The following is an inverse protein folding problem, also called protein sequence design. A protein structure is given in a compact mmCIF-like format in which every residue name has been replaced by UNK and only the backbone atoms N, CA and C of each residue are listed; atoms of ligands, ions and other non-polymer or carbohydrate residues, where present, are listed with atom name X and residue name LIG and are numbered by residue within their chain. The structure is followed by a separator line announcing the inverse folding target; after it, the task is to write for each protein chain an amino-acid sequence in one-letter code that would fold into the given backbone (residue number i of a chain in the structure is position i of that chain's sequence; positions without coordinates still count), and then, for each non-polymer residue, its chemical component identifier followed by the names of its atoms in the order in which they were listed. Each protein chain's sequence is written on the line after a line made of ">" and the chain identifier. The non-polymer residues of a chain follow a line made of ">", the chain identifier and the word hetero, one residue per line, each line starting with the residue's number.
data_IF_555322510975
#
_entry.id   IF_555322510975
#
_cell.length_a   1.000
_cell.length_b   1.000
_cell.length_c   1.000
_cell.angle_alpha   90.00
_cell.angle_beta   90.00
_cell.angle_gamma   90.00
#
_symmetry.space_group_name_H-M   'P 1'
#
loop_
_entity.id
_entity.type
_entity.pdbx_description
1 polymer ?
#
# COMPACT_ATOMS: atom_id res chain seq x y z
N UNK A 1 -2.79 -32.34 -7.72
CA UNK A 1 -3.35 -33.29 -7.06
C UNK A 1 -4.48 -34.08 -7.29
N UNK A 2 -5.39 -33.27 -7.73
CA UNK A 2 -6.69 -33.46 -8.25
C UNK A 2 -5.99 -33.75 -9.65
N UNK A 3 -5.58 -33.10 -10.67
CA UNK A 3 -5.12 -33.44 -11.85
C UNK A 3 -4.29 -34.61 -11.66
N UNK A 4 -3.38 -35.04 -10.77
CA UNK A 4 -3.05 -35.81 -10.75
C UNK A 4 -4.02 -36.95 -10.81
N UNK A 5 -4.75 -37.29 -10.03
CA UNK A 5 -5.51 -37.91 -9.45
C UNK A 5 -6.73 -38.79 -10.81
N UNK A 6 -6.67 -37.35 -11.37
CA UNK A 6 -7.68 -37.32 -12.72
C UNK A 6 -6.68 -38.19 -13.65
N UNK A 7 -5.52 -37.84 -14.18
CA UNK A 7 -5.35 -38.00 -15.17
C UNK A 7 -5.08 -39.44 -15.26
N UNK A 8 -4.89 -40.45 -14.76
CA UNK A 8 -4.92 -42.18 -15.16
C UNK A 8 -5.88 -42.05 -15.52
N UNK A 9 -7.04 -41.80 -15.54
CA UNK A 9 -8.98 -42.09 -15.40
C UNK A 9 -9.22 -41.24 -17.01
N UNK A 10 -9.01 -40.16 -16.98
CA UNK A 10 -9.53 -39.19 -17.98
C UNK A 10 -7.98 -38.81 -19.23
N UNK A 11 -6.71 -39.03 -19.09
CA UNK A 11 -5.67 -39.19 -19.79
C UNK A 11 -6.08 -39.58 -20.83
N UNK A 12 -6.68 -40.69 -21.28
CA UNK A 12 -6.68 -41.45 -22.71
C UNK A 12 -8.03 -40.83 -23.69
N UNK A 13 -8.35 -39.75 -22.80
CA UNK A 13 -9.50 -38.93 -23.59
C UNK A 13 -9.45 -37.56 -24.09
N UNK A 14 -8.63 -37.07 -22.55
CA UNK A 14 -8.65 -35.47 -22.25
C UNK A 14 -7.16 -35.03 -22.03
N UNK A 15 -6.09 -33.98 -23.01
CA UNK A 15 -4.87 -33.73 -22.67
C UNK A 15 -5.04 -32.94 -21.20
N UNK A 16 -3.71 -33.20 -20.89
CA UNK A 16 -3.39 -32.85 -19.66
C UNK A 16 -3.65 -31.02 -19.25
N UNK A 17 -3.78 -30.40 -20.25
CA UNK A 17 -4.43 -29.24 -19.92
C UNK A 17 -5.83 -28.96 -20.23
N UNK A 18 -6.26 -29.90 -20.67
CA UNK A 18 -8.21 -30.40 -20.39
C UNK A 18 -8.44 -30.68 -19.42
N UNK A 19 -7.63 -31.36 -18.29
CA UNK A 19 -8.32 -31.79 -17.23
C UNK A 19 -7.58 -30.92 -15.90
N UNK A 20 -6.76 -30.12 -15.98
CA UNK A 20 -6.41 -28.88 -15.70
C UNK A 20 -7.31 -27.83 -15.84
N UNK A 21 -7.82 -27.64 -16.77
CA UNK A 21 -9.16 -26.49 -16.91
C UNK A 21 -10.47 -26.93 -16.52
N UNK A 22 -10.67 -28.14 -16.87
CA UNK A 22 -12.12 -28.89 -16.15
C UNK A 22 -11.94 -28.98 -14.55
N UNK A 23 -10.72 -29.13 -13.92
CA UNK A 23 -10.24 -29.05 -12.16
C UNK A 23 -10.40 -27.57 -12.21
N UNK A 24 -9.95 -26.82 -12.90
CA UNK A 24 -9.96 -24.87 -12.19
C UNK A 24 -11.23 -24.43 -12.42
N UNK A 25 -12.10 -25.24 -13.23
CA UNK A 25 -13.46 -25.12 -13.57
C UNK A 25 -14.50 -25.63 -12.44
N UNK A 26 -14.19 -26.91 -11.58
CA UNK A 26 -14.84 -27.26 -10.83
C UNK A 26 -14.86 -26.55 -9.43
N UNK A 27 -13.48 -25.82 -9.26
CA UNK A 27 -13.27 -25.45 -8.40
C UNK A 27 -13.55 -23.45 -7.99
N UNK A 28 -13.32 -22.95 -9.48
CA UNK A 28 -13.72 -21.50 -8.95
C UNK A 28 -14.84 -21.34 -9.58
N UNK A 29 -15.97 -20.49 -9.09
CA UNK A 29 -16.85 -20.07 -9.42
C UNK A 29 -16.63 -19.52 -11.29
N UNK A 30 -17.65 -19.95 -12.13
CA UNK A 30 -17.27 -20.04 -13.68
C UNK A 30 -17.64 -18.58 -14.15
N UNK A 31 -16.93 -17.41 -14.90
CA UNK A 31 -17.33 -16.98 -15.87
C UNK A 31 -18.45 -17.36 -16.66
N UNK A 32 -19.30 -17.30 -17.50
CA UNK A 32 -20.14 -17.28 -18.02
C UNK A 32 -19.70 -18.45 -19.77
N UNK A 33 -18.34 -17.80 -19.77
CA UNK A 33 -17.23 -17.87 -21.58
C UNK A 33 -16.98 -19.36 -21.10
N UNK A 34 -16.25 -19.31 -19.90
CA UNK A 34 -15.40 -20.88 -19.77
C UNK A 34 -16.43 -21.46 -19.54
N UNK A 35 -17.14 -21.32 -18.91
CA UNK A 35 -18.79 -22.76 -18.44
C UNK A 35 -18.76 -23.42 -20.06
N UNK A 36 -19.31 -22.31 -21.31
CA UNK A 36 -19.73 -22.90 -22.30
C UNK A 36 -18.55 -23.71 -22.86
N UNK A 37 -17.56 -23.10 -22.85
CA UNK A 37 -16.39 -23.96 -23.68
C UNK A 37 -15.82 -25.41 -23.79
N UNK A 38 -15.44 -25.32 -21.89
CA UNK A 38 -15.24 -26.41 -20.73
C UNK A 38 -16.14 -27.70 -21.29
N UNK A 39 -17.44 -27.44 -21.28
CA UNK A 39 -19.16 -27.88 -21.55
C UNK A 39 -18.73 -28.59 -22.53
N UNK A 40 -19.13 -27.92 -23.88
CA UNK A 40 -18.84 -28.37 -25.23
C UNK A 40 -17.63 -28.71 -26.23
N UNK A 41 -16.43 -28.78 -25.27
CA UNK A 41 -15.50 -29.49 -25.25
C UNK A 41 -15.02 -31.05 -24.60
N UNK A 42 -15.87 -31.15 -23.37
CA UNK A 42 -16.56 -32.09 -22.48
C UNK A 42 -17.53 -33.38 -23.62
N UNK A 43 -18.54 -32.90 -24.11
CA UNK A 43 -19.52 -33.36 -24.54
C UNK A 43 -18.97 -33.23 -25.85
N UNK A 44 -17.52 -33.08 -26.64
CA UNK A 44 -17.43 -33.56 -27.92
C UNK A 44 -16.41 -34.73 -28.31
N UNK A 45 -15.71 -34.33 -26.96
CA UNK A 45 -15.02 -35.56 -26.75
C UNK A 45 -15.69 -37.19 -25.87
N UNK A 46 -16.34 -36.76 -25.24
CA UNK A 46 -16.87 -37.91 -24.67
C UNK A 46 -18.57 -38.08 -25.24
N UNK A 47 -18.69 -39.23 -25.81
CA UNK A 47 -19.92 -38.85 -26.63
C UNK A 47 -21.46 -39.19 -25.49
N UNK A 48 -20.85 -40.04 -24.09
CA UNK A 48 -21.86 -40.53 -22.88
C UNK A 48 -21.56 -39.34 -22.05
N UNK A 49 -20.95 -38.39 -22.17
CA UNK A 49 -21.03 -37.22 -21.28
C UNK A 49 -22.19 -36.65 -21.04
N UNK A 50 -22.86 -36.73 -20.01
CA UNK A 50 -24.29 -35.79 -19.72
C UNK A 50 -24.02 -34.41 -18.86
N UNK A 51 -24.82 -33.51 -18.97
CA UNK A 51 -24.69 -32.44 -18.02
C UNK A 51 -25.00 -32.39 -16.62
N UNK A 52 -25.93 -34.12 -16.38
CA UNK A 52 -25.98 -34.35 -14.99
C UNK A 52 -24.76 -35.28 -14.49
N UNK A 53 -24.05 -36.13 -15.73
CA UNK A 53 -22.85 -36.45 -15.14
C UNK A 53 -21.78 -35.72 -14.59
N UNK A 54 -21.77 -34.62 -15.09
CA UNK A 54 -20.63 -33.31 -14.63
C UNK A 54 -21.63 -32.64 -13.32
N UNK A 55 -22.45 -32.29 -13.36
CA UNK A 55 -23.14 -32.12 -12.16
C UNK A 55 -23.24 -32.90 -10.81
N UNK A 56 -22.78 -34.01 -10.61
CA UNK A 56 -22.80 -35.21 -10.20
C UNK A 56 -20.92 -35.19 -9.51
N UNK A 57 -20.23 -34.85 -10.39
CA UNK A 57 -18.94 -34.92 -10.32
C UNK A 57 -18.34 -33.74 -9.55
N UNK A 58 -19.27 -32.65 -10.22
CA UNK A 58 -18.88 -31.35 -9.47
C UNK A 58 -19.49 -31.39 -7.56
N UNK A 59 -20.47 -32.30 -7.73
CA UNK A 59 -20.93 -32.17 -6.12
C UNK A 59 -20.21 -33.07 -5.51
N UNK A 60 -19.68 -34.17 -5.86
CA UNK A 60 -18.77 -34.79 -5.49
C UNK A 60 -17.70 -34.19 -4.58
N UNK A 61 -17.30 -33.39 -5.71
CA UNK A 61 -15.77 -32.52 -6.12
C UNK A 61 -15.97 -31.58 -4.47
N UNK A 62 -17.51 -30.79 -4.48
CA UNK A 62 -17.77 -29.75 -3.11
C UNK A 62 -17.72 -30.48 -2.38
N UNK A 63 -18.14 -31.66 -2.09
CA UNK A 63 -18.51 -32.36 -0.81
C UNK A 63 -16.93 -32.73 -0.42
N UNK A 64 -15.97 -33.09 -0.81
CA UNK A 64 -14.68 -33.44 -0.50
C UNK A 64 -13.82 -32.16 -0.54
N UNK A 65 -13.75 -31.13 -0.41
CA UNK A 65 -13.44 -29.81 -1.02
C UNK A 65 -12.82 -29.49 0.31
N UNK A 66 -13.64 -29.44 1.50
CA UNK A 66 -12.85 -29.07 2.96
C UNK A 66 -12.45 -30.21 3.28
N UNK A 67 -12.27 -31.27 3.19
CA UNK A 67 -11.53 -32.38 3.61
C UNK A 67 -9.85 -32.39 2.96
N UNK A 68 -10.02 -32.20 1.65
CA UNK A 68 -8.90 -32.22 0.93
C UNK A 68 -7.91 -30.44 0.87
N UNK A 69 -8.94 -29.37 1.58
CA UNK A 69 -8.15 -28.42 1.53
C UNK A 69 -7.49 -27.99 3.37
N UNK A 70 -8.47 -29.00 4.14
CA UNK A 70 -7.75 -29.37 5.26
C UNK A 70 -6.30 -29.75 5.03
N UNK A 71 -6.20 -31.25 4.55
CA UNK A 71 -4.56 -31.94 4.40
C UNK A 71 -3.53 -31.15 3.48
N UNK A 72 -4.37 -30.38 2.74
CA UNK A 72 -3.49 -29.83 1.73
C UNK A 72 -2.75 -28.23 2.97
N UNK A 73 -3.45 -28.35 3.84
CA UNK A 73 -3.14 -26.72 4.62
C UNK A 73 -2.18 -27.63 5.81
N UNK A 74 -2.63 -28.93 5.97
CA UNK A 74 -2.00 -29.64 7.10
C UNK A 74 -0.36 -29.89 6.63
N UNK A 75 -0.41 -30.34 5.46
CA UNK A 75 0.67 -30.41 4.62
C UNK A 75 1.66 -29.19 4.17
N UNK A 76 0.94 -28.22 3.99
CA UNK A 76 1.52 -26.64 3.94
C UNK A 76 2.06 -25.92 5.48
N UNK A 77 1.71 -26.38 6.15
CA UNK A 77 1.62 -25.21 7.67
C UNK A 77 3.26 -25.57 7.90
N UNK A 78 4.47 -26.51 7.78
CA UNK A 78 5.35 -26.68 8.26
C UNK A 78 6.22 -25.85 7.27
N UNK A 79 5.20 -25.32 6.11
CA UNK A 79 6.38 -24.59 4.93
C UNK A 79 6.06 -23.20 4.85
N UNK A 80 4.60 -23.08 5.75
CA UNK A 80 3.83 -21.78 5.60
C UNK A 80 4.71 -20.40 5.89
N UNK A 81 5.62 -20.53 7.34
CA UNK A 81 6.07 -19.36 7.49
C UNK A 81 7.58 -19.22 6.99
N UNK A 82 8.23 -20.11 6.14
CA UNK A 82 8.77 -19.61 5.26
C UNK A 82 8.72 -18.82 3.97
N UNK A 83 7.67 -19.94 3.12
CA UNK A 83 6.81 -19.14 2.35
C UNK A 83 6.26 -17.61 2.37
N UNK A 84 5.67 -17.62 3.31
CA UNK A 84 5.64 -16.24 4.10
C UNK A 84 6.44 -15.06 4.18
N UNK A 85 7.69 -15.42 4.46
CA UNK A 85 8.94 -14.86 4.86
C UNK A 85 9.18 -14.55 3.48
N UNK A 86 9.42 -15.13 2.50
CA UNK A 86 9.91 -14.81 1.11
C UNK A 86 9.09 -14.07 0.47
N UNK A 87 7.97 -14.26 0.37
CA UNK A 87 6.45 -13.47 -0.48
C UNK A 87 6.51 -11.86 0.09
N UNK A 88 6.65 -12.25 1.39
CA UNK A 88 6.57 -10.60 2.17
C UNK A 88 8.04 -9.58 1.42
N UNK A 89 9.35 -10.64 1.77
CA UNK A 89 10.24 -10.00 1.51
C UNK A 89 10.18 -9.60 0.09
N UNK A 90 10.08 -10.11 -0.81
CA UNK A 90 9.91 -9.83 -2.43
C UNK A 90 8.67 -8.75 -2.87
N UNK A 91 7.45 -8.97 -1.88
CA UNK A 91 6.14 -7.83 -2.03
C UNK A 91 6.90 -6.84 -0.89
N UNK A 92 7.48 -6.51 -0.23
CA UNK A 92 8.18 -5.40 0.25
C UNK A 92 8.98 -4.90 -0.79
N UNK A 93 10.15 -4.94 -1.38
CA UNK A 93 11.12 -5.12 -2.21
C UNK A 93 10.74 -4.13 -3.26
N UNK A 94 9.48 -5.32 -4.08
CA UNK A 94 9.09 -4.64 -5.15
C UNK A 94 8.04 -3.52 -5.13
N UNK A 95 7.73 -3.19 -3.55
CA UNK A 95 6.59 -2.01 -3.71
C UNK A 95 7.25 -0.74 -3.64
N UNK A 96 8.67 -1.72 -2.38
CA UNK A 96 9.31 -0.29 -2.17
C UNK A 96 10.49 0.19 -3.51
N UNK A 97 10.65 -0.66 -4.49
CA UNK A 97 11.35 0.08 -5.64
C UNK A 97 10.31 0.68 -6.79
N UNK A 98 9.04 0.57 -6.33
CA UNK A 98 7.89 1.39 -7.06
C UNK A 98 7.22 2.46 -7.03
N UNK A 99 7.14 2.61 -5.14
CA UNK A 99 6.26 3.65 -4.62
C UNK A 99 7.32 4.37 -3.39
N UNK A 100 6.91 5.60 -3.73
CA UNK A 100 6.92 6.63 -2.73
C UNK A 100 6.39 6.82 -1.85
N UNK A 101 6.05 7.25 -0.56
CA UNK A 101 5.60 7.70 0.49
C UNK A 101 6.33 8.94 1.17
N UNK A 102 5.27 10.07 0.87
CA UNK A 102 5.28 11.53 1.80
C UNK A 102 4.99 11.36 2.69
N UNK A 103 4.85 11.81 4.30
CA UNK A 103 4.55 11.83 5.52
C UNK A 103 4.74 13.38 5.52
N UNK A 104 3.00 13.33 6.47
CA UNK A 104 2.63 14.69 6.89
C UNK A 104 2.27 14.16 8.18
N UNK A 105 2.38 15.42 9.08
CA UNK A 105 1.46 15.52 10.60
C UNK A 105 0.31 16.22 10.35
N UNK A 106 -1.21 16.14 11.39
CA UNK A 106 -1.91 16.81 11.30
C UNK A 106 -1.45 17.82 12.64
N UNK A 107 -0.20 17.50 13.63
CA UNK A 107 -0.31 17.64 14.68
C UNK A 107 1.24 18.64 14.55
N UNK A 108 0.86 19.66 14.92
CA UNK A 108 2.17 20.71 14.56
C UNK A 108 2.64 21.19 16.18
N UNK A 109 1.67 21.05 17.44
CA UNK A 109 2.27 21.26 18.68
C UNK A 109 2.83 19.80 19.17
N UNK A 110 3.41 19.20 18.55
CA UNK A 110 3.86 17.93 19.43
C UNK A 110 5.39 17.67 19.52
N UNK A 111 5.91 18.43 20.59
CA UNK A 111 7.06 18.65 21.05
C UNK A 111 7.90 17.28 20.65
N UNK A 112 7.28 16.10 20.46
CA UNK A 112 7.96 15.13 19.96
C UNK A 112 8.57 15.32 18.50
N UNK A 113 7.85 15.21 17.54
CA UNK A 113 7.67 15.28 16.46
C UNK A 113 9.16 16.21 15.90
N UNK A 114 9.40 17.33 16.89
CA UNK A 114 9.92 18.12 16.49
C UNK A 114 11.50 17.59 17.14
N UNK A 115 11.54 17.05 18.27
CA UNK A 115 12.72 16.02 18.60
C UNK A 115 13.06 15.06 17.50
N UNK A 116 12.23 14.65 17.35
CA UNK A 116 12.20 13.30 15.60
C UNK A 116 12.71 13.79 14.56
N UNK A 117 12.09 14.59 13.98
CA UNK A 117 11.97 14.87 12.69
C UNK A 117 12.74 16.28 12.49
N UNK A 118 13.26 17.38 13.44
CA UNK A 118 13.50 18.92 12.83
C UNK A 118 14.97 19.04 13.73
N UNK A 119 15.71 17.90 13.70
CA UNK A 119 17.09 18.02 14.37
C UNK A 119 16.86 18.68 16.11
N UNK A 120 16.51 17.92 16.59
CA UNK A 120 16.20 18.17 17.90
C UNK A 120 15.87 19.62 18.04
N UNK A 121 14.74 20.17 17.67
CA UNK A 121 13.99 21.35 17.73
C UNK A 121 14.55 22.65 17.04
N UNK A 122 16.01 21.94 15.98
CA UNK A 122 16.95 23.30 15.31
C UNK A 122 16.34 22.93 13.88
N UNK A 123 15.48 22.22 13.23
CA UNK A 123 14.66 22.12 12.06
C UNK A 123 13.74 23.28 11.56
N UNK A 124 13.30 22.80 10.58
CA UNK A 124 12.16 23.80 10.16
C UNK A 124 10.71 22.68 10.30
N UNK A 125 9.72 23.32 10.27
CA UNK A 125 8.22 22.68 9.76
C UNK A 125 8.03 23.35 8.54
N UNK A 126 7.06 22.76 7.52
CA UNK A 126 6.20 23.65 6.98
C UNK A 126 5.04 23.14 6.91
N UNK A 127 4.24 24.18 6.70
CA UNK A 127 2.54 23.77 6.54
C UNK A 127 2.19 23.98 4.88
N UNK A 128 1.34 23.26 4.98
CA UNK A 128 0.96 22.37 3.30
C UNK A 128 -0.73 23.49 3.45
N UNK A 129 -0.95 23.80 2.91
CA UNK A 129 -2.66 23.78 1.91
C UNK A 129 -3.03 22.19 1.29
N UNK A 130 -4.01 21.26 2.29
CA UNK A 130 -4.21 20.27 1.93
C UNK A 130 -5.37 20.29 0.61
N UNK A 131 -6.03 21.35 0.69
CA UNK A 131 -6.91 21.41 -0.53
C UNK A 131 -6.40 22.01 -1.57
N UNK A 132 -4.97 22.31 -1.79
CA UNK A 132 -4.26 22.75 -2.95
C UNK A 132 -3.97 21.40 -4.09
N UNK A 133 -4.14 21.36 -5.27
CA UNK A 133 -4.53 20.33 -6.17
C UNK A 133 -3.46 19.52 -6.45
N UNK A 134 -1.86 19.74 -5.62
CA UNK A 134 -0.68 19.20 -5.37
C UNK A 134 -0.43 17.91 -4.62
N UNK A 135 -1.94 18.23 -3.47
CA UNK A 135 -2.07 17.27 -2.79
C UNK A 135 -3.61 16.00 -3.17
N UNK A 136 -4.20 16.43 -4.53
CA UNK A 136 -4.96 15.60 -4.92
C UNK A 136 -4.61 15.29 -6.35
N UNK A 137 -4.09 14.72 -6.81
CA UNK A 137 -3.55 14.15 -8.36
C UNK A 137 -4.18 12.59 -8.42
N UNK A 138 -5.01 12.46 -8.16
CA UNK A 138 -6.14 11.00 -8.35
C UNK A 138 -6.45 11.25 -9.69
N UNK A 139 -5.70 10.35 -10.42
CA UNK A 139 -6.22 9.77 -11.86
C UNK A 139 -7.57 9.03 -12.17
N UNK A 140 -8.33 8.26 -11.30
CA UNK A 140 -9.50 7.98 -11.16
C UNK A 140 -10.42 8.53 -10.30
N UNK A 141 -11.47 8.20 -9.80
CA UNK A 141 -12.07 7.77 -9.05
C UNK A 141 -11.76 7.24 -7.56
N UNK A 142 -11.42 5.86 -8.27
CA UNK A 142 -11.11 4.63 -7.72
C UNK A 142 -9.36 4.43 -7.40
N UNK A 143 -8.68 5.47 -7.70
CA UNK A 143 -7.65 5.96 -7.74
C UNK A 143 -7.16 5.47 -6.21
N UNK A 144 -6.57 5.34 -5.34
CA UNK A 144 -5.82 5.20 -3.93
C UNK A 144 -4.74 5.85 -3.86
N UNK A 145 -4.01 6.77 -5.26
CA UNK A 145 -2.58 7.20 -4.88
C UNK A 145 -2.78 8.66 -5.15
N UNK A 146 -1.94 9.20 -4.81
CA UNK A 146 -1.96 10.55 -5.47
C UNK A 146 -2.84 11.48 -4.59
N UNK A 147 -3.20 10.77 -3.45
CA UNK A 147 -4.13 11.95 -2.72
C UNK A 147 -3.76 11.52 -0.66
N UNK A 148 -3.95 12.52 -0.25
CA UNK A 148 -3.60 12.14 0.97
C UNK A 148 -4.74 11.13 1.51
N UNK A 149 -3.83 10.26 2.64
CA UNK A 149 -4.76 9.38 3.36
C UNK A 149 -4.74 9.24 4.95
N UNK A 150 -4.87 9.30 5.77
CA UNK A 150 -5.27 9.24 7.00
C UNK A 150 -4.47 7.51 7.50
N UNK A 151 -3.14 7.89 8.26
CA UNK A 151 -2.81 6.32 9.22
C UNK A 151 -3.62 6.06 9.82
N UNK A 152 -4.04 4.92 9.79
CA UNK A 152 -4.40 4.31 10.90
C UNK A 152 -3.60 3.46 11.80
N UNK A 153 -4.17 3.25 13.58
CA UNK A 153 -2.95 3.01 14.23
C UNK A 153 -3.27 1.93 15.14
N UNK A 154 -2.61 0.49 15.32
CA UNK A 154 -3.21 -0.21 15.79
C UNK A 154 -2.16 -0.96 16.71
N UNK A 155 -2.34 -1.25 18.53
CA UNK A 155 -1.70 -2.23 19.15
C UNK A 155 -1.50 -3.51 18.74
N UNK A 156 -1.93 -4.22 17.78
CA UNK A 156 -1.78 -5.48 17.42
C UNK A 156 -1.69 -5.08 16.03
N UNK A 157 -0.26 -5.97 15.37
CA UNK A 157 0.25 -5.95 14.50
C UNK A 157 -0.38 -6.76 12.75
N UNK A 158 -1.43 -6.11 12.00
CA UNK A 158 -2.22 -6.82 11.14
C UNK A 158 -1.23 -7.61 10.51
N UNK A 159 -2.00 -9.09 9.87
CA UNK A 159 -1.26 -10.26 9.80
C UNK A 159 -1.88 -10.08 8.32
N UNK A 160 -1.03 -10.22 7.13
CA UNK A 160 -1.19 -10.50 5.80
C UNK A 160 -0.70 -11.85 5.46
N UNK A 161 -2.19 -12.04 4.55
CA UNK A 161 -2.15 -13.67 4.48
C UNK A 161 -2.55 -13.54 3.11
N UNK A 162 -2.22 -14.72 2.03
CA UNK A 162 -2.49 -14.80 0.52
C UNK A 162 -3.81 -14.63 0.31
N UNK A 163 -5.03 -14.89 1.12
CA UNK A 163 -6.27 -14.43 0.66
C UNK A 163 -6.59 -13.04 0.71
N UNK A 164 -5.83 -12.37 1.79
CA UNK A 164 -6.27 -11.04 2.06
C UNK A 164 -5.23 -10.59 1.07
N UNK A 165 -4.01 -10.47 0.41
CA UNK A 165 -3.32 -10.03 -0.82
C UNK A 165 -4.46 -9.76 -1.85
N UNK A 166 -5.72 -10.26 -2.39
CA UNK A 166 -6.61 -9.98 -3.10
C UNK A 166 -7.63 -9.26 -2.84
N UNK A 167 -7.91 -9.20 -1.28
CA UNK A 167 -8.33 -7.95 -0.93
C UNK A 167 -8.59 -6.44 -1.11
N UNK A 168 -9.89 -5.89 -0.90
CA UNK A 168 -9.32 -3.98 -1.18
C UNK A 168 -8.94 -3.48 0.22
N UNK A 169 -8.34 -4.51 1.75
CA UNK A 169 -7.54 -3.95 2.43
C UNK A 169 -6.12 -4.33 2.33
N UNK A 170 -5.84 -4.88 1.89
CA UNK A 170 -4.16 -5.07 1.53
C UNK A 170 -3.25 -3.52 1.60
N UNK A 171 -3.60 -2.69 0.63
CA UNK A 171 -3.12 -1.28 0.44
C UNK A 171 -3.51 -0.59 2.29
N UNK A 172 -4.36 -0.61 2.58
CA UNK A 172 -4.61 -0.03 4.03
C UNK A 172 -3.43 -0.71 4.88
N UNK A 173 -3.43 -1.88 4.84
CA UNK A 173 -3.11 -2.87 6.16
C UNK A 173 -0.84 -2.48 5.79
N UNK A 174 -0.61 -2.12 4.28
CA UNK A 174 0.69 -2.03 4.05
C UNK A 174 1.28 -0.93 3.63
N UNK A 175 0.27 0.09 3.67
CA UNK A 175 0.95 1.68 3.47
C UNK A 175 0.00 2.51 4.60
N UNK A 176 -0.89 1.81 5.27
CA UNK A 176 -1.77 2.94 5.99
C UNK A 176 -1.77 3.06 7.41
N UNK A 177 -1.01 1.72 7.58
CA UNK A 177 -1.48 0.97 9.43
C UNK A 177 0.41 1.73 9.68
N UNK A 178 0.21 1.72 10.94
CA UNK A 178 1.14 2.19 11.96
C UNK A 178 1.03 1.51 13.61
N UNK A 179 1.94 1.26 14.27
CA UNK A 179 1.92 0.83 15.69
C UNK A 179 1.20 1.90 16.46
N UNK A 180 0.31 2.18 17.24
CA UNK A 180 -0.75 2.85 18.15
C UNK A 180 0.68 3.69 19.06
N UNK A 181 1.33 3.36 19.49
CA UNK A 181 2.69 4.30 20.14
C UNK A 181 3.25 5.71 19.04
N UNK A 182 2.87 5.49 17.93
CA UNK A 182 3.01 6.74 17.15
C UNK A 182 1.72 7.52 16.68
N UNK A 183 0.72 7.13 17.44
CA UNK A 183 -0.54 7.96 16.73
C UNK A 183 -0.17 9.00 17.28
N UNK A 184 0.88 10.03 18.27
CA UNK A 184 0.72 11.38 18.52
C UNK A 184 1.36 11.92 17.24
N UNK A 185 1.63 11.45 16.34
CA UNK A 185 2.29 11.86 14.88
C UNK A 185 0.77 12.03 14.05
N UNK A 186 -0.32 11.15 14.58
CA UNK A 186 -1.45 12.03 13.52
C UNK A 186 -1.07 11.81 12.30
N UNK A 187 -0.81 11.14 11.81
CA UNK A 187 0.27 10.94 10.40
C UNK A 187 -0.87 11.12 9.19
N UNK A 188 -0.33 11.37 8.00
CA UNK A 188 -1.69 11.10 6.89
C UNK A 188 -0.06 11.37 5.80
N UNK A 189 -0.50 10.19 4.69
CA UNK A 189 0.20 9.68 4.11
C UNK A 189 -0.10 10.21 2.28
N UNK A 190 0.90 10.70 1.68
CA UNK A 190 0.55 10.36 0.22
C UNK A 190 1.18 9.90 -0.54
N UNK A 191 0.88 8.75 -1.01
CA UNK A 191 1.93 7.49 -1.52
C UNK A 191 1.65 7.78 -3.00
N UNK A 192 2.92 7.70 -3.93
CA UNK A 192 2.90 7.71 -4.99
C UNK A 192 4.07 6.34 -6.01
N UNK A 193 3.68 6.48 -7.20
CA UNK A 193 4.31 5.73 -7.64
C UNK A 193 5.01 6.44 -8.26
N UNK A 194 6.59 5.61 -8.38
CA UNK A 194 8.25 6.66 -8.39
C UNK A 194 7.87 6.47 -9.85
N UNK A 195 7.32 5.95 -10.84
CA UNK A 195 7.73 6.12 -12.46
C UNK A 195 6.69 7.24 -12.62
N UNK A 196 6.12 8.24 -11.82
CA UNK A 196 5.62 9.79 -12.29
C UNK A 196 5.90 10.68 -11.47
N UNK A 197 7.12 10.21 -10.57
CA UNK A 197 8.33 11.22 -10.48
C UNK A 197 8.12 12.64 -11.04
N UNK A 198 8.19 13.37 -10.69
CA UNK A 198 8.59 14.89 -11.51
C UNK A 198 10.64 14.88 -12.44
N UNK A 199 11.10 14.16 -11.25
CA UNK A 199 12.57 13.99 -11.04
C UNK A 199 12.86 12.96 -10.15
N UNK A 200 13.87 12.58 -10.59
CA UNK A 200 14.97 11.07 -10.12
C UNK A 200 16.11 11.89 -10.01
N UNK A 201 16.57 11.53 -8.35
CA UNK A 201 18.24 11.91 -7.94
C UNK A 201 19.04 10.24 -7.80
N UNK A 202 20.10 10.06 -8.39
CA UNK A 202 20.70 9.03 -7.73
C UNK A 202 21.58 9.23 -6.38
N UNK A 203 21.57 8.67 -5.38
CA UNK A 203 21.56 8.62 -4.16
C UNK A 203 22.68 7.41 -3.92
N UNK A 204 23.68 7.40 -2.91
CA UNK A 204 24.48 6.27 -2.66
C UNK A 204 22.93 5.01 -1.88
N UNK A 205 22.35 5.41 -1.74
CA UNK A 205 21.10 4.48 -0.86
C UNK A 205 20.08 4.31 -2.03
N UNK A 206 20.46 4.33 -3.65
CA UNK A 206 19.11 4.35 -4.19
C UNK A 206 18.76 5.26 -4.74
N UNK A 207 17.93 5.40 -6.08
CA UNK A 207 17.16 6.57 -6.72
C UNK A 207 16.29 6.96 -5.98
N UNK A 208 15.86 8.41 -5.62
CA UNK A 208 14.99 8.81 -5.03
C UNK A 208 14.23 9.69 -5.72
N UNK A 209 12.82 9.61 -5.96
CA UNK A 209 11.99 10.30 -7.15
C UNK A 209 11.38 11.64 -6.05
N UNK A 210 11.39 12.42 -6.77
CA UNK A 210 11.20 14.28 -6.33
C UNK A 210 9.77 14.51 -6.98
N UNK A 211 9.23 15.18 -6.12
CA UNK A 211 7.88 15.81 -6.41
C UNK A 211 7.69 17.06 -6.12
N UNK A 212 7.56 17.77 -7.31
CA UNK A 212 7.22 19.48 -6.89
C UNK A 212 6.19 19.92 -6.63
N UNK A 213 6.82 20.29 -5.42
CA UNK A 213 5.58 21.32 -4.76
C UNK A 213 5.87 22.69 -5.22
N UNK A 214 4.98 23.17 -5.36
CA UNK A 214 4.88 24.75 -5.96
C UNK A 214 4.62 25.55 -4.75
N UNK A 215 5.14 26.90 -4.48
CA UNK A 215 5.19 27.81 -3.20
C UNK A 215 3.84 28.39 -2.79
N UNK A 216 2.67 28.01 -3.70
CA UNK A 216 1.35 28.29 -3.55
C UNK A 216 0.64 27.44 -2.77
N UNK A 217 1.15 26.54 -2.69
CA UNK A 217 1.04 24.82 -1.55
C UNK A 217 1.23 24.90 -0.15
N UNK A 218 2.28 26.06 -0.13
CA UNK A 218 2.92 26.47 1.36
C UNK A 218 2.13 27.49 1.88
N UNK A 219 1.41 27.45 3.35
CA UNK A 219 1.08 28.76 4.12
C UNK A 219 2.15 28.93 4.65
N UNK A 220 2.96 28.69 5.45
CA UNK A 220 4.27 28.90 6.70
C UNK A 220 5.16 28.16 6.63
N UNK A 221 6.53 29.11 6.50
CA UNK A 221 7.64 28.40 7.24
C UNK A 221 8.12 28.51 9.04
N UNK A 222 7.82 27.53 9.89
CA UNK A 222 8.29 27.51 11.26
C UNK A 222 9.67 27.30 11.42
N UNK A 223 10.03 27.83 12.23
CA UNK A 223 11.74 27.81 12.86
C UNK A 223 11.42 26.52 14.33
N UNK A 224 12.16 26.03 14.44
CA UNK A 224 11.97 25.08 16.00
C UNK A 224 13.05 26.29 16.36
N UNK A 225 12.44 26.22 18.35
CA UNK A 225 12.49 27.12 18.98
C UNK A 225 14.09 27.19 19.59
N UNK A 226 15.15 26.30 18.99
CA UNK A 226 16.25 25.66 18.81
C UNK A 226 16.98 26.56 17.63
N UNK A 227 16.67 27.01 16.65
CA UNK A 227 16.68 27.35 15.48
C UNK A 227 18.22 28.47 15.76
N UNK A 228 18.58 28.44 14.95
CA UNK A 228 19.72 29.44 14.81
C UNK A 228 19.52 30.97 14.04
N UNK A 229 19.62 32.31 14.32
CA UNK A 229 19.47 33.10 13.55
C UNK A 229 20.54 32.90 12.58
N UNK A 230 21.46 32.22 12.35
CA UNK A 230 21.84 31.98 10.86
C UNK A 230 20.75 31.05 9.65
N UNK A 231 19.89 30.20 10.54
CA UNK A 231 19.06 29.33 9.27
C UNK A 231 17.97 30.15 9.35
N UNK A 232 17.75 31.30 10.13
CA UNK A 232 16.79 32.78 10.15
C UNK A 232 16.95 33.06 8.61
N UNK A 233 18.32 33.29 8.61
CA UNK A 233 18.89 34.16 7.63
C UNK A 233 18.84 33.72 6.12
N UNK A 234 18.82 32.39 6.35
CA UNK A 234 19.20 30.95 5.27
C UNK A 234 17.29 31.07 4.71
N UNK A 235 16.61 30.82 5.71
CA UNK A 235 14.94 30.86 5.08
C UNK A 235 14.47 32.36 4.81
N UNK A 236 14.65 33.32 5.07
CA UNK A 236 14.33 34.64 4.69
C UNK A 236 15.41 34.70 3.59
N UNK A 237 16.20 34.70 2.89
CA UNK A 237 16.96 34.94 1.83
C UNK A 237 16.69 33.59 0.72
N UNK A 238 16.06 32.78 1.21
CA UNK A 238 15.63 31.30 0.23
C UNK A 238 14.04 32.44 -0.33
N UNK A 239 12.91 32.63 0.70
CA UNK A 239 11.80 32.96 0.19
C UNK A 239 12.49 34.24 -0.88
N UNK A 240 12.86 35.39 -0.27
CA UNK A 240 13.06 36.27 -1.06
C UNK A 240 13.83 35.83 -2.80
N UNK A 241 14.52 35.03 -3.09
CA UNK A 241 15.01 34.23 -3.79
C UNK A 241 14.24 33.90 -5.13
N UNK A 242 13.25 33.72 -4.28
CA UNK A 242 12.23 32.86 -5.38
C UNK A 242 11.38 33.64 -5.62
N UNK A 243 9.94 33.67 -6.99
CA UNK A 243 9.25 34.55 -6.99
C UNK A 243 8.33 33.62 -6.15
N UNK A 244 6.96 34.14 -6.07
CA UNK A 244 5.74 34.04 -5.57
C UNK A 244 5.65 33.25 -3.94
N UNK A 245 6.68 34.05 -3.35
CA UNK A 245 7.05 33.45 -2.22
C UNK A 245 6.55 34.70 -0.96
N UNK A 246 6.06 35.59 -1.73
CA UNK A 246 5.72 36.81 -0.14
C UNK A 246 4.61 36.34 0.32
N UNK A 247 3.25 35.39 0.07
CA UNK A 247 2.48 35.09 1.07
C UNK A 247 2.47 33.67 2.23
N UNK A 248 3.59 33.23 2.25
CA UNK A 248 4.64 32.55 3.14
C UNK A 248 5.31 33.33 4.47
N UNK A 249 4.57 32.65 5.19
CA UNK A 249 4.37 33.34 6.47
C UNK A 249 5.76 32.81 7.14
N UNK A 250 6.35 33.86 7.85
CA UNK A 250 7.57 33.20 8.74
C UNK A 250 7.73 32.59 10.36
N UNK A 251 7.11 31.94 10.52
CA UNK A 251 7.16 31.79 12.18
C UNK A 251 8.41 31.19 13.03
N UNK A 252 8.23 31.41 14.37
CA UNK A 252 9.13 30.53 15.06
C UNK A 252 8.07 29.71 16.48
N UNK A 253 8.86 28.93 16.50
CA UNK A 253 8.73 27.98 17.94
C UNK A 253 9.10 28.64 19.08
N UNK A 254 8.38 28.36 20.30
CA UNK A 254 8.64 28.65 21.58
C UNK A 254 7.97 27.09 22.48
N UNK A 255 8.55 26.88 22.82
CA UNK A 255 8.16 25.77 24.57
C UNK A 255 7.49 26.74 25.34
N UNK A 256 6.27 25.91 25.72
CA UNK A 256 5.14 26.75 26.12
C UNK A 256 5.61 26.55 27.63
N UNK A 257 5.31 27.90 28.48
CA UNK A 257 6.00 27.81 30.50
C UNK A 257 5.20 26.43 30.98
N UNK A 258 3.62 26.66 30.61
CA UNK A 258 3.03 25.56 31.71
C UNK A 258 2.64 24.58 30.79
N UNK A 259 2.91 24.31 29.63
CA UNK A 259 2.29 23.17 29.20
C UNK A 259 3.17 22.40 28.26
N UNK A 260 3.20 21.23 27.44
CA UNK A 260 4.25 20.25 27.43
C UNK A 260 4.32 20.79 25.80
N UNK A 261 3.69 21.99 25.42
CA UNK A 261 3.62 21.83 23.69
C UNK A 261 4.32 23.32 23.01
N UNK A 262 4.33 23.19 22.14
CA UNK A 262 4.83 25.00 21.28
C UNK A 262 3.25 25.69 21.23
N UNK A 263 4.33 27.08 21.47
CA UNK A 263 3.64 27.84 20.40
C UNK A 263 4.27 28.50 19.39
N UNK A 264 3.80 29.40 18.50
CA UNK A 264 3.93 29.82 17.03
C UNK A 264 3.65 31.37 17.39
N UNK A 265 4.59 32.20 16.72
CA UNK A 265 4.42 33.86 16.40
C UNK A 265 5.07 33.99 15.21
N UNK A 266 4.91 34.77 14.37
CA UNK A 266 5.08 35.37 12.75
C UNK A 266 6.23 36.31 13.57
N UNK A 267 7.42 36.22 12.49
CA UNK A 267 8.39 36.84 12.94
C UNK A 267 9.31 37.75 11.02
#
# INVERSE_FOLDING_TARGET
>A
ELTEQLTPTLGAILTQEEITDMVTYMVTPPDANTHSRVLENLERKIPRFSRATFAQLQQQVKSQWPTLMQQARELAAPHLPRINSIVKHELTEELSAKLGVLCFSRNANQPLMWAHYADSHKGLMFEFDTAHPTFNRKRSADDDFGCLRPVSYSKVRPEMTMPSLDGDNAFEIFALTKADQWSYEEEIRLIWPLKFSDKTVDTPSGPIGLLSCPSSAVLSVTLGCKASERTLNEVRQALRSQPDTAHITVRKAQLDETAFELNYYDI
#
